data_IF_473476616402
#
_entry.id   IF_473476616402
#
_cell.length_a   1.000
_cell.length_b   1.000
_cell.length_c   1.000
_cell.angle_alpha   90.00
_cell.angle_beta   90.00
_cell.angle_gamma   90.00
#
_symmetry.space_group_name_H-M   'P 1'
#
loop_
_entity.id
_entity.type
_entity.pdbx_description
1 polymer ?
#
# COMPACT_ATOMS: atom_id res chain seq x y z
N UNK A 1 16.16 2.30 0.75
CA UNK A 1 15.08 1.56 0.56
C UNK A 1 14.36 1.61 2.32
N UNK A 2 14.82 1.25 3.03
CA UNK A 2 14.36 1.47 5.01
C UNK A 2 14.09 2.66 5.35
N UNK A 3 14.33 3.73 4.83
CA UNK A 3 14.62 5.25 5.23
C UNK A 3 13.14 5.72 5.18
N UNK A 4 12.70 5.47 3.71
CA UNK A 4 11.51 5.84 2.70
C UNK A 4 10.46 5.14 3.63
N UNK A 5 10.93 3.85 4.06
CA UNK A 5 9.50 2.90 5.09
C UNK A 5 9.16 3.45 5.68
N UNK A 6 10.69 3.63 6.94
CA UNK A 6 10.26 4.41 8.10
C UNK A 6 9.73 5.38 8.54
N UNK A 7 10.14 6.35 7.14
CA UNK A 7 8.91 7.57 7.37
C UNK A 7 7.56 7.48 6.76
N UNK A 8 7.03 6.76 6.18
CA UNK A 8 5.96 6.39 5.59
C UNK A 8 5.26 5.83 6.97
N UNK A 9 5.57 4.85 7.85
CA UNK A 9 5.30 4.22 8.82
C UNK A 9 4.74 5.10 9.62
N UNK A 10 5.91 6.38 9.84
CA UNK A 10 5.84 7.12 11.14
C UNK A 10 4.36 7.92 10.84
N UNK A 11 3.87 8.54 9.43
CA UNK A 11 2.93 9.07 8.37
C UNK A 11 1.37 8.52 8.66
N UNK A 12 1.47 7.29 8.86
CA UNK A 12 0.53 5.94 8.23
C UNK A 12 -0.56 5.58 9.66
N UNK A 13 -1.37 7.08 10.63
CA UNK A 13 -2.33 6.43 11.13
C UNK A 13 -2.94 7.59 11.33
N UNK A 14 -3.93 7.05 10.19
CA UNK A 14 -5.42 7.85 10.87
C UNK A 14 -6.23 7.08 10.05
N UNK A 15 -7.26 7.24 10.94
CA UNK A 15 -8.97 6.90 10.19
C UNK A 15 -9.35 5.47 9.65
N UNK A 16 -9.66 4.44 10.99
CA UNK A 16 -10.79 3.49 10.54
C UNK A 16 -10.49 2.15 9.97
N UNK A 17 -9.61 0.91 11.14
CA UNK A 17 -9.49 -0.77 10.10
C UNK A 17 -8.98 -1.05 11.28
N UNK A 18 -8.93 -2.52 11.44
CA UNK A 18 -8.15 -3.44 12.18
C UNK A 18 -6.95 -3.46 11.81
N UNK A 19 -6.30 -3.18 10.25
CA UNK A 19 -5.05 -3.33 10.08
C UNK A 19 -4.14 -1.48 9.62
N UNK A 20 -2.92 -1.64 9.90
CA UNK A 20 -2.27 -0.11 9.75
C UNK A 20 -2.67 -0.19 8.04
N UNK A 21 -2.46 1.04 7.42
CA UNK A 21 -2.55 1.61 6.01
C UNK A 21 -2.53 2.93 6.52
N UNK A 22 -2.08 3.27 4.84
CA UNK A 22 -1.42 4.48 4.84
C UNK A 22 -1.36 5.25 3.68
N UNK A 23 -2.04 6.49 3.11
CA UNK A 23 -1.54 6.98 1.78
C UNK A 23 -0.72 7.48 1.45
N UNK A 24 -0.38 7.06 0.24
CA UNK A 24 1.38 7.46 -0.20
C UNK A 24 1.46 7.86 -1.25
N UNK A 25 2.23 8.76 -1.38
CA UNK A 25 2.45 9.35 -3.37
C UNK A 25 4.08 8.32 -3.58
N UNK A 26 3.60 7.38 -5.02
CA UNK A 26 4.53 6.32 -5.30
C UNK A 26 4.82 6.74 -6.44
N UNK A 27 6.16 6.77 -7.15
CA UNK A 27 6.69 7.14 -8.34
C UNK A 27 7.01 5.54 -9.14
N UNK A 28 6.11 4.92 -10.01
CA UNK A 28 6.35 3.64 -10.78
C UNK A 28 7.40 3.78 -10.77
N UNK A 29 8.22 4.42 -11.79
CA UNK A 29 9.29 4.34 -12.47
C UNK A 29 10.46 4.20 -11.35
N UNK A 30 10.65 4.83 -10.51
CA UNK A 30 12.03 4.78 -9.92
C UNK A 30 11.62 4.34 -8.16
N UNK A 31 10.22 3.44 -7.96
CA UNK A 31 10.04 3.03 -6.47
C UNK A 31 10.25 3.64 -5.63
N UNK A 32 10.16 5.43 -5.83
CA UNK A 32 10.34 6.03 -4.99
C UNK A 32 9.40 6.07 -4.48
N UNK A 33 8.63 6.44 -2.97
CA UNK A 33 7.61 6.27 -2.26
C UNK A 33 7.43 7.53 -0.66
N UNK A 34 6.33 8.60 -1.19
CA UNK A 34 6.44 10.11 -0.30
C UNK A 34 5.38 9.73 0.56
N UNK A 35 5.14 10.89 1.31
CA UNK A 35 3.69 11.04 1.94
C UNK A 35 2.57 11.23 0.96
N UNK A 36 1.78 11.19 0.94
CA UNK A 36 0.38 10.94 0.38
C UNK A 36 -0.53 12.20 0.89
N UNK A 37 -0.42 12.57 2.09
CA UNK A 37 -1.00 13.28 2.81
C UNK A 37 -1.06 15.10 2.06
N UNK A 38 -0.24 15.18 0.91
CA UNK A 38 -0.05 16.39 0.23
C UNK A 38 -0.34 16.24 -1.18
N UNK A 39 -0.50 16.83 -2.17
CA UNK A 39 -0.51 16.79 -3.15
C UNK A 39 1.18 16.08 -3.78
N UNK A 40 0.69 15.02 -5.06
CA UNK A 40 1.67 14.27 -5.42
C UNK A 40 2.55 14.99 -6.18
N UNK A 41 3.68 15.05 -6.14
CA UNK A 41 5.01 15.65 -6.94
C UNK A 41 4.25 15.68 -8.66
N UNK A 42 5.07 15.55 -9.57
CA UNK A 42 5.11 15.21 -10.71
C UNK A 42 5.84 14.03 -10.92
N UNK A 43 5.33 13.08 -11.88
CA UNK A 43 5.69 11.40 -11.85
C UNK A 43 5.43 10.69 -10.74
N UNK A 44 4.66 11.39 -9.70
CA UNK A 44 4.14 10.47 -8.27
C UNK A 44 2.60 10.39 -8.73
N UNK A 45 1.67 9.43 -8.06
CA UNK A 45 0.74 9.33 -7.92
C UNK A 45 0.16 8.39 -6.71
N UNK A 46 -1.06 8.85 -6.02
CA UNK A 46 -1.63 8.51 -5.03
C UNK A 46 -2.35 7.06 -4.93
N UNK A 47 -1.42 6.60 -3.88
CA UNK A 47 -1.35 5.06 -3.40
C UNK A 47 -1.82 4.63 -2.05
N UNK A 48 -3.15 3.90 -2.02
CA UNK A 48 -3.09 3.35 -0.40
C UNK A 48 -2.20 1.83 -0.46
N UNK A 49 -1.77 2.08 0.91
CA UNK A 49 -0.66 1.04 1.24
C UNK A 49 -1.32 0.11 2.13
N UNK A 50 -1.34 -0.78 2.32
CA UNK A 50 -2.22 -1.92 3.36
C UNK A 50 -0.37 -2.85 4.26
N UNK A 51 -0.62 -2.30 5.27
CA UNK A 51 0.51 -3.15 5.92
C UNK A 51 0.58 -4.33 6.29
N UNK A 52 1.41 -5.49 5.91
CA UNK A 52 1.59 -6.54 6.49
C UNK A 52 2.21 -6.94 7.75
N UNK A 53 2.03 -7.56 8.48
CA UNK A 53 2.81 -7.67 9.42
C UNK A 53 3.40 -6.67 10.79
N UNK A 54 2.17 -5.44 10.80
CA UNK A 54 2.52 -4.39 11.54
C UNK A 54 1.77 -4.11 12.93
N UNK A 55 1.25 -5.11 13.07
CA UNK A 55 -0.22 -4.94 14.24
C UNK A 55 0.41 -5.86 15.55
N UNK A 56 0.78 -4.86 17.00
CA UNK A 56 1.02 -5.47 18.10
C UNK A 56 -0.44 -6.07 18.55
N UNK A 57 -1.39 -5.29 18.06
CA UNK A 57 -3.12 -5.57 18.74
C UNK A 57 -3.36 -6.89 18.01
N UNK A 58 -2.75 -7.54 17.08
CA UNK A 58 -3.13 -8.58 16.77
C UNK A 58 -1.98 -9.97 17.12
N UNK A 59 -2.81 -10.49 18.30
CA UNK A 59 -2.03 -11.87 18.89
C UNK A 59 -2.14 -12.47 17.64
N UNK A 60 -1.24 -12.79 16.99
CA UNK A 60 -0.90 -13.55 15.98
C UNK A 60 -0.54 -12.92 14.85
N UNK A 61 0.68 -13.84 14.47
CA UNK A 61 1.82 -12.90 13.27
C UNK A 61 1.04 -12.66 11.93
N UNK A 62 0.10 -11.67 12.16
CA UNK A 62 -0.89 -11.63 10.69
C UNK A 62 -0.03 -11.82 9.37
N UNK A 63 0.84 -12.42 8.82
CA UNK A 63 1.36 -12.76 7.66
C UNK A 63 0.86 -12.71 6.42
N UNK A 64 1.16 -12.44 5.24
CA UNK A 64 0.83 -12.75 3.90
C UNK A 64 -0.99 -12.13 3.25
N UNK A 65 -1.46 -11.33 4.45
CA UNK A 65 -2.48 -10.46 4.15
C UNK A 65 -2.28 -9.78 2.73
N UNK A 66 -1.17 -9.16 2.52
CA UNK A 66 -0.64 -8.70 1.41
C UNK A 66 -0.96 -9.35 0.10
N UNK A 67 -0.17 -10.55 0.08
CA UNK A 67 -0.44 -11.69 -1.13
C UNK A 67 -1.73 -12.12 -0.73
N UNK A 68 -2.68 -12.35 -0.06
CA UNK A 68 -3.90 -12.47 -0.02
C UNK A 68 -4.71 -11.62 -0.89
N UNK A 69 -4.57 -10.53 -1.02
CA UNK A 69 -5.10 -9.35 -1.21
C UNK A 69 -4.98 -9.17 -2.97
N UNK A 70 -3.92 -9.20 -3.26
CA UNK A 70 -2.98 -9.39 -4.67
C UNK A 70 -3.61 -10.87 -5.24
N UNK A 71 -3.49 -11.75 -4.49
CA UNK A 71 -4.54 -12.38 -5.50
C UNK A 71 -5.90 -12.71 -5.48
N UNK A 72 -6.51 -12.01 -5.12
CA UNK A 72 -8.26 -11.55 -4.68
C UNK A 72 -8.26 -10.28 -6.05
N UNK A 73 -7.38 -9.19 -6.01
CA UNK A 73 -6.87 -8.58 -7.42
C UNK A 73 -6.78 -9.26 -8.67
N UNK A 74 -5.77 -10.22 -8.76
CA UNK A 74 -5.43 -11.03 -10.01
C UNK A 74 -6.90 -12.24 -10.49
N UNK A 75 -7.76 -12.30 -9.42
CA UNK A 75 -9.23 -12.86 -9.40
C UNK A 75 -9.93 -12.07 -10.37
N UNK A 76 -9.89 -11.03 -9.72
CA UNK A 76 -11.15 -10.04 -10.14
C UNK A 76 -11.03 -9.61 -11.57
N UNK A 77 -9.55 -9.38 -11.92
CA UNK A 77 -9.41 -9.27 -13.55
C UNK A 77 -9.16 -10.70 -13.93
N UNK A 78 -9.40 -11.51 -13.80
CA UNK A 78 -9.54 -12.44 -14.80
C UNK A 78 -11.20 -13.37 -14.52
N UNK A 79 -11.88 -12.48 -13.68
CA UNK A 79 -13.05 -12.45 -14.03
C UNK A 79 -13.66 -11.30 -14.61
N UNK A 80 -12.73 -10.35 -15.46
CA UNK A 80 -13.62 -9.13 -16.13
C UNK A 80 -13.99 -7.83 -15.17
N UNK A 81 -13.59 -8.18 -13.85
CA UNK A 81 -13.76 -6.60 -12.80
C UNK A 81 -13.01 -5.57 -13.34
N UNK A 82 -13.69 -4.88 -13.18
CA UNK A 82 -12.09 -3.40 -13.81
C UNK A 82 -12.06 -2.86 -12.31
N UNK A 83 -10.81 -3.39 -11.85
CA UNK A 83 -10.28 -2.81 -10.79
C UNK A 83 -9.21 -1.74 -11.21
N UNK A 84 -8.60 -0.89 -9.91
CA UNK A 84 -7.92 -0.18 -9.93
C UNK A 84 -6.38 -0.79 -10.15
N UNK A 85 -5.12 -0.04 -10.53
CA UNK A 85 -3.88 -1.00 -10.80
C UNK A 85 -3.16 -1.54 -9.26
N UNK A 86 -3.15 -3.03 -8.87
CA UNK A 86 -2.65 -3.01 -7.59
C UNK A 86 -1.08 -3.72 -7.42
N UNK A 87 -0.60 -3.60 -6.79
CA UNK A 87 1.20 -4.51 -6.90
C UNK A 87 1.34 -4.59 -5.10
N UNK A 88 2.57 -5.45 -5.13
CA UNK A 88 2.95 -5.74 -4.06
C UNK A 88 4.69 -5.11 -3.69
N UNK A 89 4.71 -4.67 -2.81
CA UNK A 89 5.71 -3.64 -1.81
C UNK A 89 6.30 -4.73 -1.21
N UNK A 90 7.63 -4.95 -1.74
CA UNK A 90 8.17 -6.01 -0.63
C UNK A 90 9.54 -6.26 -0.43
N UNK A 91 9.34 -5.76 1.44
CA UNK A 91 10.86 -5.80 1.83
C UNK A 91 10.89 -6.85 3.22
N UNK A 92 11.78 -7.27 3.52
CA UNK A 92 12.07 -8.44 4.42
C UNK A 92 11.17 -9.27 4.61
N UNK A 93 10.77 -9.82 3.63
CA UNK A 93 10.12 -11.32 3.92
C UNK A 93 8.61 -10.52 4.22
N UNK A 94 8.21 -9.25 4.01
CA UNK A 94 6.69 -9.02 4.16
C UNK A 94 6.70 -9.08 3.17
N UNK A 95 4.90 -9.01 2.60
CA UNK A 95 4.78 -8.64 1.03
C UNK A 95 3.15 -7.55 1.53
N UNK A 96 3.66 -6.38 1.36
CA UNK A 96 2.43 -5.25 1.33
C UNK A 96 1.54 -4.67 0.37
N UNK A 97 0.17 -4.63 0.13
CA UNK A 97 -0.21 -4.78 -0.78
C UNK A 97 -0.94 -3.00 -1.08
N UNK A 98 -0.40 -2.56 -2.20
CA UNK A 98 -1.02 -1.13 -2.79
C UNK A 98 -1.92 -1.64 -3.61
N UNK A 99 -2.69 -0.47 -3.77
CA UNK A 99 -3.67 0.19 -5.11
C UNK A 99 -3.75 1.08 -5.02
N UNK A 100 -4.00 1.76 -6.43
CA UNK A 100 -4.05 3.30 -7.04
C UNK A 100 -5.36 4.13 -6.55
N UNK A 101 -4.96 4.88 -6.45
CA UNK A 101 -6.63 6.05 -6.05
C UNK A 101 -7.23 6.48 -6.80
N UNK A 102 -8.45 5.78 -6.67
CA UNK A 102 -9.34 6.02 -7.52
C UNK A 102 -10.59 7.30 -7.76
N UNK A 103 -10.30 8.34 -6.49
CA UNK A 103 -10.60 9.44 -5.98
C UNK A 103 -9.46 10.03 -5.75
N UNK A 104 -8.38 10.16 -6.21
CA UNK A 104 -7.27 11.08 -6.15
C UNK A 104 -6.52 11.43 -7.46
N UNK A 105 -6.57 12.39 -8.06
CA UNK A 105 -5.65 12.81 -9.04
C UNK A 105 -3.86 13.54 -8.73
N UNK A 106 -2.82 13.26 -9.19
CA UNK A 106 -1.76 13.70 -8.63
C UNK A 106 -1.24 13.67 -6.77
#
# INVERSE_FOLDING_TARGET
EEKAMREILKIGTSAGGARPKAVIAYNEKTGEVRSGQTRAPEGFEHWLLKLDGVSEVQLGATHGYGRVEYAYYLMALDCGIEMMPCRLLEENGRAHFMTRRFDREG
#
